data_IF_854112584645
#
_entry.id   IF_854112584645
#
_cell.length_a   1.000
_cell.length_b   1.000
_cell.length_c   1.000
_cell.angle_alpha   90.00
_cell.angle_beta   90.00
_cell.angle_gamma   90.00
#
_symmetry.space_group_name_H-M   'P 1'
#
loop_
_entity.id
_entity.type
_entity.pdbx_description
1 polymer ?
#
# COMPACT_ATOMS: atom_id res chain seq x y z
N UNK A 1 27.45 -41.89 -38.12
CA UNK A 1 27.09 -41.08 -39.21
C UNK A 1 26.03 -41.08 -39.57
N UNK A 2 24.97 -40.37 -38.96
CA UNK A 2 23.59 -40.15 -39.74
C UNK A 2 23.33 -38.96 -39.05
N UNK A 3 23.70 -38.19 -39.90
CA UNK A 3 22.58 -36.65 -39.53
C UNK A 3 21.95 -36.97 -40.12
N UNK A 4 20.94 -35.92 -39.24
CA UNK A 4 19.02 -35.10 -39.98
C UNK A 4 18.98 -35.86 -39.37
N UNK A 5 17.98 -35.33 -38.05
CA UNK A 5 16.33 -35.19 -37.77
C UNK A 5 16.40 -33.48 -37.20
N UNK A 6 15.77 -33.48 -38.20
CA UNK A 6 15.14 -31.54 -38.32
C UNK A 6 14.35 -31.53 -36.81
N UNK A 7 14.25 -30.58 -35.69
CA UNK A 7 13.71 -29.72 -34.53
C UNK A 7 13.92 -28.33 -34.79
N UNK A 8 13.61 -27.76 -36.07
CA UNK A 8 13.61 -26.38 -36.13
C UNK A 8 12.37 -25.92 -34.60
N UNK A 9 12.40 -24.74 -33.87
CA UNK A 9 11.65 -24.44 -32.95
C UNK A 9 11.86 -24.76 -31.39
N UNK A 10 12.67 -24.17 -30.84
CA UNK A 10 12.76 -23.65 -29.68
C UNK A 10 13.29 -22.30 -29.48
N UNK A 11 12.34 -21.57 -30.25
CA UNK A 11 12.75 -19.90 -30.07
C UNK A 11 10.82 -19.64 -29.67
N UNK A 12 10.60 -18.85 -28.48
CA UNK A 12 9.60 -18.41 -28.13
C UNK A 12 8.88 -18.97 -27.32
N UNK A 13 9.43 -19.74 -25.77
CA UNK A 13 8.40 -19.62 -24.73
C UNK A 13 9.24 -19.98 -23.25
N UNK A 14 9.88 -18.33 -23.00
CA UNK A 14 10.26 -17.30 -22.00
C UNK A 14 9.01 -17.59 -21.28
N UNK A 15 8.46 -18.32 -20.18
CA UNK A 15 7.15 -17.80 -20.02
C UNK A 15 7.48 -16.22 -19.78
N UNK A 16 6.27 -15.35 -20.06
CA UNK A 16 6.56 -13.97 -19.55
C UNK A 16 6.41 -13.98 -18.09
N UNK A 17 7.45 -13.74 -17.35
CA UNK A 17 7.49 -13.18 -15.69
C UNK A 17 6.48 -12.17 -15.50
N UNK A 18 4.73 -12.57 -15.55
CA UNK A 18 3.69 -12.00 -15.10
C UNK A 18 4.39 -11.22 -13.81
N UNK A 19 4.14 -9.93 -14.08
CA UNK A 19 4.62 -8.58 -13.05
C UNK A 19 3.57 -9.05 -11.97
N UNK A 20 4.43 -9.62 -11.16
CA UNK A 20 3.86 -10.26 -9.24
C UNK A 20 3.40 -8.66 -9.13
N UNK A 21 1.95 -8.66 -8.84
CA UNK A 21 1.78 -7.30 -8.54
C UNK A 21 2.02 -7.80 -6.90
N UNK A 22 2.54 -6.27 -6.77
CA UNK A 22 2.77 -6.72 -5.34
C UNK A 22 1.54 -6.96 -4.22
N UNK A 23 1.42 -8.31 -4.00
CA UNK A 23 0.39 -8.40 -2.39
C UNK A 23 0.31 -7.12 -1.68
N UNK A 24 -0.21 -6.36 -2.23
CA UNK A 24 -0.67 -5.56 -1.19
C UNK A 24 -1.49 -5.67 -0.54
N UNK A 25 -0.82 -7.00 0.72
CA UNK A 25 -1.51 -8.10 1.64
C UNK A 25 -1.80 -6.57 2.82
N UNK A 26 -3.05 -6.59 2.58
CA UNK A 26 -4.13 -5.72 3.04
C UNK A 26 -3.28 -5.15 4.28
N UNK A 27 -3.12 -3.88 4.25
CA UNK A 27 -2.28 -3.88 5.35
C UNK A 27 -2.44 -4.38 6.50
N UNK A 28 -2.27 -5.15 7.38
CA UNK A 28 -2.40 -5.49 8.54
C UNK A 28 -3.59 -4.92 9.39
N UNK A 29 -4.58 -5.00 9.20
CA UNK A 29 -5.61 -3.98 9.73
C UNK A 29 -6.07 -4.39 11.05
N UNK A 30 -4.87 -4.50 12.12
CA UNK A 30 -5.05 -4.95 13.79
C UNK A 30 -6.48 -3.56 13.66
N UNK A 31 -7.30 -4.38 14.16
CA UNK A 31 -8.45 -4.00 14.19
C UNK A 31 -8.49 -2.50 14.83
N UNK A 32 -8.96 -1.55 14.82
CA UNK A 32 -9.69 -0.63 15.24
C UNK A 32 -10.34 -1.02 16.49
N UNK A 33 -10.21 -0.71 17.30
CA UNK A 33 -11.07 -1.47 18.44
C UNK A 33 -12.21 0.51 19.43
N UNK A 34 -13.23 -0.05 19.51
CA UNK A 34 -13.74 1.12 20.55
C UNK A 34 -13.19 1.11 21.71
N UNK A 35 -13.20 2.16 22.19
CA UNK A 35 -12.66 2.86 23.44
C UNK A 35 -11.09 2.94 23.61
N UNK A 36 -10.46 1.79 22.39
CA UNK A 36 -8.79 2.06 22.29
C UNK A 36 -8.09 3.58 21.75
N UNK A 37 -7.50 3.86 22.44
CA UNK A 37 -6.76 5.32 22.04
C UNK A 37 -6.45 5.29 20.31
N UNK A 38 -6.44 6.03 19.67
CA UNK A 38 -5.85 6.20 18.23
C UNK A 38 -4.76 6.19 18.55
N UNK A 39 -3.69 5.73 17.35
CA UNK A 39 -2.45 5.69 17.04
C UNK A 39 -1.65 7.54 16.74
N UNK A 40 -1.03 7.94 18.28
CA UNK A 40 -0.69 9.75 17.80
C UNK A 40 0.02 9.58 16.15
N UNK A 41 -0.25 10.76 15.39
CA UNK A 41 0.25 10.83 13.98
C UNK A 41 0.32 12.65 14.22
N UNK A 42 1.54 13.13 13.15
CA UNK A 42 1.30 14.40 12.43
C UNK A 42 1.73 14.74 10.86
N UNK A 43 0.55 15.79 10.85
CA UNK A 43 0.25 16.07 9.07
C UNK A 43 0.63 17.21 9.22
N UNK A 44 0.99 17.44 7.89
CA UNK A 44 0.78 19.31 7.32
C UNK A 44 -0.55 19.33 7.03
N UNK A 45 -0.74 20.21 7.09
CA UNK A 45 -1.93 21.18 6.26
C UNK A 45 -1.25 21.03 4.50
N UNK A 46 -2.55 21.00 3.67
CA UNK A 46 -2.33 21.34 2.47
C UNK A 46 -1.61 22.38 2.26
N UNK A 47 -1.52 23.65 2.97
CA UNK A 47 -0.91 24.67 2.51
C UNK A 47 0.33 24.70 3.03
N UNK A 48 1.09 23.74 3.87
CA UNK A 48 2.29 23.33 4.89
C UNK A 48 2.48 24.53 5.74
N UNK A 49 1.75 24.85 6.11
CA UNK A 49 1.82 26.32 7.27
C UNK A 49 1.71 25.84 8.83
N UNK A 50 0.77 24.88 8.58
CA UNK A 50 0.51 24.66 10.08
C UNK A 50 0.63 22.75 10.23
N UNK A 51 1.41 22.65 11.32
CA UNK A 51 1.22 21.12 11.39
C UNK A 51 0.50 20.53 12.63
N UNK A 52 -0.32 19.67 12.28
CA UNK A 52 -1.62 19.58 13.41
C UNK A 52 -0.78 17.71 14.16
N UNK A 53 -0.93 17.72 15.04
CA UNK A 53 -0.71 16.03 16.11
C UNK A 53 -1.78 16.34 16.49
N UNK A 54 -1.92 15.02 16.59
CA UNK A 54 -3.72 14.34 17.13
C UNK A 54 -3.35 14.29 18.82
N UNK A 55 -2.14 13.99 19.27
CA UNK A 55 -2.19 14.49 20.69
C UNK A 55 -2.34 15.71 21.29
N UNK A 56 -2.09 16.55 20.85
CA UNK A 56 -2.55 18.07 20.79
C UNK A 56 -4.02 17.78 21.21
N UNK A 57 -4.74 17.55 20.43
CA UNK A 57 -6.24 17.37 21.17
C UNK A 57 -6.94 16.31 21.24
N UNK A 58 -6.07 15.00 21.74
CA UNK A 58 -6.63 13.89 22.01
C UNK A 58 -7.04 13.96 23.81
N UNK A 59 -8.42 14.06 23.92
CA UNK A 59 -9.56 14.06 25.57
C UNK A 59 -9.53 15.54 25.82
N UNK A 60 -9.13 16.37 24.95
CA UNK A 60 -9.87 17.60 24.74
C UNK A 60 -11.06 18.26 23.95
N UNK A 61 -10.70 17.94 22.99
CA UNK A 61 -11.65 18.19 22.47
C UNK A 61 -12.18 16.68 20.76
N UNK A 62 -13.40 16.41 21.19
CA UNK A 62 -13.81 15.58 20.06
C UNK A 62 -13.63 15.69 18.48
N UNK A 63 -13.03 14.89 18.12
CA UNK A 63 -11.78 14.63 16.47
C UNK A 63 -12.03 13.62 15.69
N UNK A 64 -12.54 14.01 14.51
CA UNK A 64 -12.88 13.30 13.60
C UNK A 64 -12.12 13.00 12.51
N UNK A 65 -11.36 12.07 12.22
CA UNK A 65 -10.53 11.46 11.02
C UNK A 65 -11.67 10.80 10.12
N UNK A 66 -11.16 11.64 9.06
CA UNK A 66 -11.50 10.78 6.86
C UNK A 66 -10.37 11.01 6.69
N UNK A 67 -10.16 9.64 5.71
CA UNK A 67 -9.10 9.37 5.43
C UNK A 67 -10.00 9.29 3.45
N UNK A 68 -8.94 9.67 2.77
CA UNK A 68 -9.30 10.13 1.03
C UNK A 68 -8.18 10.58 0.88
N UNK A 69 -8.78 10.62 -0.48
CA UNK A 69 -7.55 10.71 -1.95
C UNK A 69 -8.96 11.39 -2.65
N UNK A 70 -8.38 12.88 -3.46
CA UNK A 70 -8.91 13.46 -4.35
C UNK A 70 -7.74 13.17 -5.76
N UNK A 71 -8.19 12.46 -6.59
CA UNK A 71 -7.54 11.98 -7.68
C UNK A 71 -8.44 12.97 -8.95
#
# INVERSE_FOLDING_TARGET
MVVTTLALALLMATPVEGTQRPNLQRADRGGIQVGQAAKDFELKSLDGKSTFKLSSNYGKKPTVLIFGSYT
#
